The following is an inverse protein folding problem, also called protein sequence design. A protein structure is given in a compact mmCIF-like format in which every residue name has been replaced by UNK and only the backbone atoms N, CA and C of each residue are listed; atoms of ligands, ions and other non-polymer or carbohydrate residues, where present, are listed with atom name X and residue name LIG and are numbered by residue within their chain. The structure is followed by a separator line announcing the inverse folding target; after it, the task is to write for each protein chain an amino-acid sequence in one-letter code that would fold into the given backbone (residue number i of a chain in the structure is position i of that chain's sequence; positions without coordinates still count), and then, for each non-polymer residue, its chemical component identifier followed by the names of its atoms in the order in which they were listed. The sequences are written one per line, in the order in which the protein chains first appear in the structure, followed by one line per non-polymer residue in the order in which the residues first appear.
data_IF_085144278326
#
_entry.id   IF_085144278326
#
_cell.length_a   1.000
_cell.length_b   1.000
_cell.length_c   1.000
_cell.angle_alpha   90.00
_cell.angle_beta   90.00
_cell.angle_gamma   90.00
#
_symmetry.space_group_name_H-M   'P 1'
#
loop_
_entity.id
_entity.type
_entity.pdbx_description
1 polymer ?
#
# COMPACT_ATOMS: atom_id res chain seq x y z
N UNK A 1 3.84 25.11 -46.11
CA UNK A 1 4.96 25.30 -45.12
C UNK A 1 4.59 24.55 -44.57
N UNK A 2 5.67 23.39 -44.32
CA UNK A 2 5.71 22.34 -43.57
C UNK A 2 6.65 22.47 -42.34
N UNK A 3 6.44 22.02 -41.11
CA UNK A 3 7.62 21.89 -39.67
C UNK A 3 7.52 23.27 -39.01
N UNK A 4 7.47 23.10 -37.91
CA UNK A 4 7.73 22.50 -36.81
C UNK A 4 6.66 22.34 -35.52
N UNK A 5 5.48 21.84 -35.54
CA UNK A 5 5.02 22.04 -33.97
C UNK A 5 6.38 21.77 -32.87
N UNK A 6 6.53 23.17 -31.85
CA UNK A 6 7.60 22.28 -31.12
C UNK A 6 7.07 22.07 -30.08
N UNK A 7 7.67 20.70 -29.78
CA UNK A 7 7.70 19.26 -28.46
C UNK A 7 6.90 20.15 -27.55
N UNK A 8 5.76 20.53 -26.77
CA UNK A 8 5.80 20.33 -25.59
C UNK A 8 4.86 19.20 -25.22
N UNK A 9 5.77 17.95 -24.69
CA UNK A 9 5.37 16.62 -24.94
C UNK A 9 6.63 16.23 -24.07
N UNK A 10 6.58 16.90 -23.02
CA UNK A 10 7.49 16.08 -21.81
C UNK A 10 6.86 16.76 -20.21
N UNK A 11 6.10 16.62 -19.82
CA UNK A 11 6.11 16.76 -18.47
C UNK A 11 4.40 16.24 -18.11
N UNK A 12 4.22 14.49 -18.61
CA UNK A 12 3.16 14.24 -18.32
C UNK A 12 3.55 13.26 -17.19
N UNK A 13 5.15 12.86 -16.57
CA UNK A 13 5.07 12.12 -15.29
C UNK A 13 5.60 12.39 -14.15
N UNK A 14 4.62 12.67 -13.45
CA UNK A 14 5.04 14.01 -11.97
C UNK A 14 3.81 14.73 -12.68
N UNK A 15 2.30 14.96 -12.26
CA UNK A 15 1.66 15.18 -11.25
C UNK A 15 2.13 15.02 -10.17
N UNK A 16 2.60 15.42 -9.35
CA UNK A 16 3.00 15.29 -7.98
C UNK A 16 1.91 15.51 -7.28
N UNK A 17 1.05 14.24 -6.77
CA UNK A 17 -0.16 14.93 -6.24
C UNK A 17 -0.17 15.66 -4.96
N UNK A 18 0.26 16.87 -5.25
CA UNK A 18 0.48 17.94 -3.97
C UNK A 18 -0.74 18.24 -3.31
N UNK A 19 -0.67 17.37 -2.27
CA UNK A 19 -1.04 18.17 -1.15
C UNK A 19 -0.75 19.34 -0.49
N UNK A 20 -1.35 20.09 0.27
CA UNK A 20 -0.32 21.27 0.81
C UNK A 20 -0.80 20.85 2.48
N UNK A 21 -0.98 19.26 2.78
CA UNK A 21 -0.77 18.50 4.15
C UNK A 21 0.73 18.50 4.51
N UNK A 22 1.00 18.72 5.38
CA UNK A 22 2.67 18.66 5.91
C UNK A 22 2.90 16.48 5.81
N UNK A 23 1.15 16.55 6.32
CA UNK A 23 1.57 14.67 6.74
C UNK A 23 1.52 13.71 5.74
N UNK A 24 1.01 14.33 4.43
CA UNK A 24 0.52 13.73 3.10
C UNK A 24 2.25 13.86 2.38
N UNK A 25 2.76 15.27 2.77
CA UNK A 25 3.93 15.32 1.62
C UNK A 25 5.15 14.61 2.32
N UNK A 26 5.06 14.12 3.17
CA UNK A 26 6.21 13.39 4.03
C UNK A 26 5.94 12.14 4.05
N UNK A 27 4.89 11.78 3.97
CA UNK A 27 4.62 10.22 3.80
C UNK A 27 4.87 9.61 2.85
N UNK A 28 4.89 7.88 2.42
CA UNK A 28 4.61 7.13 1.53
C UNK A 28 3.39 6.70 1.65
N UNK A 29 2.95 6.61 0.65
CA UNK A 29 1.09 6.26 0.31
C UNK A 29 0.71 5.09 -0.36
N UNK A 30 -0.15 4.27 0.62
CA UNK A 30 -0.23 2.58 -0.23
C UNK A 30 -1.86 2.77 -0.51
N UNK A 31 -2.23 2.88 -1.61
CA UNK A 31 -3.68 2.71 -1.41
C UNK A 31 -4.55 1.67 -0.55
N UNK A 32 -5.68 2.05 -0.09
CA UNK A 32 -6.34 0.55 0.68
C UNK A 32 -7.53 0.25 -0.10
N UNK A 33 -8.44 1.01 -0.51
CA UNK A 33 -9.94 0.61 -1.05
C UNK A 33 -10.01 2.01 -1.99
N UNK A 34 -10.74 1.72 -3.34
CA UNK A 34 -11.43 2.37 -4.46
C UNK A 34 -12.71 2.63 -4.44
N UNK A 35 -13.47 3.28 -3.65
CA UNK A 35 -15.11 3.57 -3.93
C UNK A 35 -15.47 4.41 -5.29
N UNK A 36 -16.28 4.71 -5.71
CA UNK A 36 -16.83 5.14 -6.96
C UNK A 36 -16.13 6.72 -6.84
N UNK A 37 -16.06 7.15 -5.89
CA UNK A 37 -15.83 8.40 -5.55
C UNK A 37 -14.69 8.82 -4.89
N UNK A 38 -13.71 8.23 -4.40
CA UNK A 38 -13.26 8.32 -2.99
C UNK A 38 -11.77 7.27 -3.30
N UNK A 39 -10.64 7.65 -3.68
CA UNK A 39 -9.65 6.51 -3.25
C UNK A 39 -9.11 6.53 -1.76
N UNK A 40 -8.61 5.52 -0.87
CA UNK A 40 -8.14 6.00 0.85
C UNK A 40 -6.81 5.36 0.87
N UNK A 41 -6.12 5.71 1.23
CA UNK A 41 -4.52 5.85 1.58
C UNK A 41 -4.00 5.42 3.03
N UNK A 42 -2.86 5.16 2.94
CA UNK A 42 -1.98 4.75 4.57
C UNK A 42 -0.81 4.86 4.06
N UNK A 43 -0.17 5.18 5.23
CA UNK A 43 1.34 5.31 5.25
C UNK A 43 1.68 3.28 5.41
N UNK A 44 2.57 2.39 5.22
CA UNK A 44 2.36 1.34 5.59
C UNK A 44 3.87 1.65 6.52
N UNK A 45 4.60 2.38 6.27
CA UNK A 45 5.86 2.73 7.18
C UNK A 45 5.76 3.10 8.26
N UNK A 46 4.87 4.13 8.57
CA UNK A 46 4.16 4.30 10.03
C UNK A 46 3.67 3.47 10.49
N UNK A 47 2.56 2.73 10.00
CA UNK A 47 1.84 1.70 10.19
C UNK A 47 2.62 0.82 11.56
N UNK A 48 2.28 0.94 12.67
CA UNK A 48 2.47 -0.61 13.64
C UNK A 48 1.71 -0.83 14.56
N UNK A 49 1.96 -1.90 15.15
CA UNK A 49 1.13 -2.88 16.16
C UNK A 49 1.86 -2.19 17.33
N UNK A 50 1.23 -1.62 18.48
CA UNK A 50 1.84 -1.59 19.94
C UNK A 50 1.68 -2.36 20.67
N UNK A 51 2.46 -2.09 22.24
CA UNK A 51 2.22 -3.33 22.95
C UNK A 51 1.28 -3.86 23.56
N UNK A 52 -0.04 -3.28 23.55
CA UNK A 52 -1.18 -3.66 23.67
C UNK A 52 -2.05 -4.19 22.63
N UNK A 53 -1.41 -4.90 21.00
CA UNK A 53 -2.25 -5.33 20.37
C UNK A 53 -2.58 -4.23 19.37
N UNK A 54 -2.67 -3.32 19.11
CA UNK A 54 -3.46 -1.96 18.92
C UNK A 54 -2.43 -1.70 17.59
N UNK A 55 -3.21 -1.94 16.37
CA UNK A 55 -2.77 -1.35 15.04
C UNK A 55 -2.71 0.21 14.71
N UNK A 56 -1.93 1.26 14.96
CA UNK A 56 -1.84 2.27 15.05
C UNK A 56 -1.48 2.92 13.51
N UNK A 57 -1.74 3.50 12.85
CA UNK A 57 -2.00 4.25 11.38
C UNK A 57 -2.59 5.63 11.27
N UNK A 58 -1.47 6.28 9.53
CA UNK A 58 -2.27 7.77 9.84
C UNK A 58 -2.88 7.61 8.12
N UNK A 59 -4.23 7.87 7.69
CA UNK A 59 -4.95 7.44 6.69
C UNK A 59 -5.51 9.06 6.34
N UNK A 60 -5.43 8.59 4.84
CA UNK A 60 -6.30 9.99 4.35
C UNK A 60 -7.18 9.71 3.21
N UNK A 61 -7.80 10.30 2.47
CA UNK A 61 -8.52 10.00 1.07
C UNK A 61 -8.59 10.88 0.24
N UNK A 62 -9.11 11.01 -0.83
CA UNK A 62 -8.70 11.87 -1.95
C UNK A 62 -10.15 11.37 -2.92
N UNK A 63 -11.04 12.60 -3.41
CA UNK A 63 -11.49 12.83 -4.32
C UNK A 63 -11.20 12.18 -5.64
N UNK A 64 -11.62 11.27 -6.13
CA UNK A 64 -11.58 10.68 -7.41
C UNK A 64 -11.30 12.23 -8.73
N UNK A 65 -12.17 12.89 -8.78
CA UNK A 65 -13.00 13.84 -10.21
C UNK A 65 -11.71 15.40 -9.44
N UNK A 66 -12.13 15.31 -8.34
CA UNK A 66 -10.79 16.50 -8.84
C UNK A 66 -9.86 16.50 -8.10
N UNK A 67 -8.94 15.29 -7.01
CA UNK A 67 -7.95 15.11 -6.33
C UNK A 67 -7.91 15.51 -5.24
N UNK A 68 -9.03 15.98 -4.64
CA UNK A 68 -9.13 17.16 -3.58
C UNK A 68 -9.01 15.93 -2.29
N UNK A 69 -8.09 16.59 -1.18
CA UNK A 69 -7.94 15.58 -0.08
C UNK A 69 -9.00 15.98 1.09
N UNK A 70 -9.01 14.53 1.70
CA UNK A 70 -9.98 14.38 2.99
C UNK A 70 -8.85 14.55 4.15
N UNK A 71 -8.86 15.01 4.64
CA UNK A 71 -8.10 15.82 6.07
C UNK A 71 -7.25 14.42 6.56
N UNK A 72 -5.89 14.18 6.82
CA UNK A 72 -5.79 12.91 7.25
C UNK A 72 -6.18 12.77 8.74
N UNK A 73 -6.15 11.59 8.53
CA UNK A 73 -6.66 11.02 10.23
C UNK A 73 -5.56 9.66 10.68
N UNK A 74 -5.46 10.00 12.08
CA UNK A 74 -4.90 9.13 13.33
C UNK A 74 -5.67 8.45 13.29
N UNK A 75 -5.65 6.84 13.48
CA UNK A 75 -6.30 5.55 13.67
C UNK A 75 -5.70 4.83 14.23
N UNK A 76 -6.12 3.91 15.48
CA UNK A 76 -6.04 3.03 16.19
C UNK A 76 -7.13 2.12 15.40
N UNK A 77 -6.62 1.05 15.48
CA UNK A 77 -7.55 -0.34 15.36
C UNK A 77 -7.51 -1.26 16.23
N UNK A 78 -8.57 -2.02 16.75
CA UNK A 78 -8.43 -2.84 18.01
C UNK A 78 -9.00 -4.30 16.89
N UNK A 79 -7.86 -5.51 16.58
CA UNK A 79 -8.09 -6.23 15.74
C UNK A 79 -9.04 -7.34 16.28
N UNK A 80 -8.77 -7.48 17.83
CA UNK A 80 -9.75 -8.30 18.66
C UNK A 80 -11.12 -7.99 18.49
N UNK A 81 -11.54 -7.10 18.77
CA UNK A 81 -12.94 -6.28 18.98
C UNK A 81 -13.40 -5.72 17.06
N UNK A 82 -12.32 -5.57 16.13
CA UNK A 82 -12.75 -5.30 15.44
C UNK A 82 -13.52 -3.39 15.01
N UNK A 83 -12.91 -2.91 16.34
CA UNK A 83 -12.96 -1.06 16.44
C UNK A 83 -12.00 -0.26 15.93
N UNK A 84 -12.54 0.88 15.90
CA UNK A 84 -11.65 1.83 15.27
C UNK A 84 -11.70 2.90 16.00
N UNK A 85 -10.58 3.37 16.55
CA UNK A 85 -10.58 4.92 16.94
C UNK A 85 -9.71 5.60 15.99
N UNK A 86 -10.65 6.92 15.98
CA UNK A 86 -10.14 8.21 15.15
C UNK A 86 -9.70 9.42 15.76
N UNK A 87 -8.64 10.26 15.51
CA UNK A 87 -8.25 11.31 15.99
C UNK A 87 -7.53 12.04 14.48
N UNK A 88 -8.37 13.61 14.71
CA UNK A 88 -7.57 14.62 13.85
C UNK A 88 -6.30 15.13 14.54
N UNK A 89 -6.10 16.02 13.85
CA UNK A 89 -4.82 17.10 14.41
C UNK A 89 -5.66 18.66 14.54
N UNK A 90 -5.61 18.66 15.79
CA UNK A 90 -6.15 19.92 16.45
C UNK A 90 -5.51 21.29 15.67
N UNK A 91 -6.24 22.10 15.86
CA UNK A 91 -5.63 23.88 15.59
C UNK A 91 -3.82 23.98 16.38
N UNK A 92 -3.57 23.14 17.44
CA UNK A 92 -2.40 23.15 18.64
C UNK A 92 -1.31 22.15 17.67
N UNK A 93 -1.97 21.36 16.74
CA UNK A 93 -0.90 20.88 16.39
C UNK A 93 -1.22 19.15 16.74
N UNK A 94 -1.80 19.47 18.18
CA UNK A 94 -2.14 18.20 19.05
C UNK A 94 -3.56 17.07 17.99
N UNK A 95 -3.04 15.87 18.47
CA UNK A 95 -3.94 14.65 18.08
C UNK A 95 -5.06 14.53 19.08
N UNK A 96 -6.03 15.23 18.80
CA UNK A 96 -7.53 15.79 19.23
C UNK A 96 -8.46 14.24 18.60
N UNK A 97 -8.95 13.37 19.75
CA UNK A 97 -9.98 12.36 19.70
C UNK A 97 -11.66 12.97 18.81
N UNK A 98 -11.41 12.62 17.71
CA UNK A 98 -12.77 12.97 17.21
C UNK A 98 -13.85 11.72 17.25
N UNK A 99 -13.53 10.61 17.09
CA UNK A 99 -14.24 9.24 17.25
C UNK A 99 -13.78 7.98 18.10
N UNK A 100 -14.15 7.86 19.63
CA UNK A 100 -13.72 6.56 20.28
C UNK A 100 -14.06 5.46 19.74
N UNK A 101 -13.70 4.74 20.62
CA UNK A 101 -13.52 2.74 19.78
C UNK A 101 -15.31 2.72 19.47
N UNK A 102 -15.44 2.48 18.26
CA UNK A 102 -16.82 2.53 17.68
C UNK A 102 -16.34 1.10 16.55
N UNK A 103 -17.55 0.41 16.12
CA UNK A 103 -17.93 -1.00 15.02
C UNK A 103 -17.73 0.49 13.87
N UNK A 104 -17.28 0.31 13.01
CA UNK A 104 -17.66 1.07 11.70
C UNK A 104 -18.57 0.46 10.64
N UNK A 105 -19.53 1.62 10.57
CA UNK A 105 -20.42 0.67 9.42
C UNK A 105 -20.00 0.01 8.18
N UNK A 106 -20.32 -1.36 8.09
CA UNK A 106 -20.09 -1.68 6.87
C UNK A 106 -20.14 -1.31 5.69
N UNK A 107 -20.58 -0.69 5.39
CA UNK A 107 -20.56 -0.01 3.66
C UNK A 107 -19.49 1.20 3.99
N UNK A 108 -18.69 1.49 5.21
CA UNK A 108 -17.94 3.22 5.24
C UNK A 108 -16.71 2.11 5.26
N UNK A 109 -15.65 3.72 4.82
CA UNK A 109 -14.40 3.16 4.55
C UNK A 109 -13.58 2.94 5.81
N UNK A 110 -13.98 2.89 6.78
CA UNK A 110 -13.85 2.80 8.34
C UNK A 110 -13.51 1.06 8.29
N UNK A 111 -14.53 0.19 7.66
CA UNK A 111 -14.69 -1.02 7.65
C UNK A 111 -13.38 -1.87 6.74
N UNK A 112 -12.96 -1.04 5.70
CA UNK A 112 -11.83 -1.06 4.91
C UNK A 112 -10.72 -0.85 5.37
N UNK A 113 -10.30 0.12 6.42
CA UNK A 113 -9.15 0.41 7.20
C UNK A 113 -9.29 -1.03 8.11
N UNK A 114 -10.09 -1.46 9.08
CA UNK A 114 -10.02 -2.51 9.68
C UNK A 114 -9.77 -3.89 9.16
N UNK A 115 -10.33 -4.22 7.56
CA UNK A 115 -10.09 -5.31 7.09
C UNK A 115 -8.94 -5.67 6.85
N UNK A 116 -7.91 -4.51 6.19
CA UNK A 116 -6.87 -4.35 5.83
C UNK A 116 -5.63 -4.02 6.62
N UNK A 117 -5.66 -3.15 7.59
CA UNK A 117 -4.59 -3.15 8.95
C UNK A 117 -4.98 -4.91 10.03
N UNK A 118 -5.91 -4.92 10.26
CA UNK A 118 -5.67 -6.23 10.81
C UNK A 118 -5.65 -7.65 9.84
N UNK A 119 -5.71 -7.44 9.32
CA UNK A 119 -5.45 -8.81 7.89
C UNK A 119 -6.60 -9.35 7.79
N UNK A 120 -6.43 -10.38 7.27
CA UNK A 120 -7.60 -11.63 6.99
C UNK A 120 -6.48 -12.74 7.84
N UNK A 121 -7.03 -13.89 8.52
CA UNK A 121 -6.58 -15.22 9.25
C UNK A 121 -6.87 -16.00 7.81
N UNK A 122 -6.42 -16.66 7.06
CA UNK A 122 -6.07 -17.64 6.69
C UNK A 122 -7.09 -18.99 7.56
N UNK A 123 -8.25 -20.21 7.24
CA UNK A 123 -8.14 -21.12 8.11
C UNK A 123 -7.03 -21.93 8.71
N UNK A 124 -6.02 -22.14 7.85
CA UNK A 124 -4.44 -22.51 8.03
C UNK A 124 -3.38 -21.35 9.46
N UNK A 125 -4.41 -20.53 9.94
CA UNK A 125 -4.09 -19.53 10.81
C UNK A 125 -3.07 -18.42 10.35
N UNK A 126 -2.40 -18.28 8.89
CA UNK A 126 -1.74 -17.43 8.55
C UNK A 126 -2.21 -15.72 8.51
N UNK A 127 -1.55 -14.91 8.90
CA UNK A 127 -2.32 -13.70 9.31
C UNK A 127 -1.77 -12.67 7.90
N UNK A 128 -3.10 -12.26 6.68
CA UNK A 128 -2.77 -12.24 5.51
C UNK A 128 -2.73 -10.28 5.82
N UNK A 129 -1.55 -9.87 5.45
CA UNK A 129 -1.33 -8.35 5.37
C UNK A 129 -1.87 -7.83 4.31
N UNK A 130 -2.54 -6.79 4.15
CA UNK A 130 -2.83 -5.94 2.81
C UNK A 130 -2.16 -5.16 3.13
N UNK A 131 -1.51 -5.53 1.63
CA UNK A 131 -0.35 -4.09 1.34
C UNK A 131 -1.12 -3.16 0.61
N UNK A 132 -2.29 -2.83 -0.11
CA UNK A 132 -2.25 -2.15 -0.71
C UNK A 132 -3.70 -2.39 -2.10
N UNK A 133 -3.88 -1.76 -2.69
CA UNK A 133 -4.68 -1.08 -3.83
C UNK A 133 -4.00 -0.93 -5.20
N UNK A 134 -3.42 -1.39 -6.34
CA UNK A 134 -3.14 -0.70 -7.28
C UNK A 134 -3.49 -0.87 -8.36
N UNK A 135 -3.46 -0.04 -9.77
CA UNK A 135 -4.10 -0.14 -11.00
C UNK A 135 -3.43 -0.86 -11.61
N UNK A 136 -4.12 -1.55 -12.38
CA UNK A 136 -2.93 -3.51 -12.97
C UNK A 136 -2.33 -2.70 -13.60
N UNK A 137 -0.85 -2.94 -13.59
CA UNK A 137 0.41 -2.73 -14.90
C UNK A 137 -0.01 -2.95 -16.04
N UNK A 138 -0.56 -4.68 -16.31
CA UNK A 138 -0.88 -5.38 -17.19
C UNK A 138 -2.38 -4.84 -17.85
N UNK A 139 -3.21 -3.85 -17.36
CA UNK A 139 -4.56 -3.50 -17.49
C UNK A 139 -4.97 -2.67 -16.85
N UNK A 140 -4.39 -1.32 -17.21
CA UNK A 140 -5.32 0.30 -16.44
C UNK A 140 -6.62 0.53 -16.00
N UNK A 141 -6.82 -0.30 -16.89
CA UNK A 141 -8.57 -0.10 -16.97
C UNK A 141 -8.80 -0.78 -15.42
N UNK A 142 -7.82 -2.19 -15.18
CA UNK A 142 -8.58 -2.68 -14.13
C UNK A 142 -7.81 -2.54 -12.77
N UNK A 143 -8.67 -2.56 -11.54
CA UNK A 143 -8.11 -2.28 -10.22
C UNK A 143 -7.44 -3.80 -9.82
N UNK A 144 -6.72 -3.52 -9.52
CA UNK A 144 -6.27 -4.71 -8.37
C UNK A 144 -5.54 -4.92 -6.87
N UNK A 145 -6.11 -5.53 -6.04
CA UNK A 145 -5.52 -5.51 -4.85
C UNK A 145 -4.82 -6.46 -4.53
N UNK A 146 -3.40 -6.17 -3.66
CA UNK A 146 -2.75 -7.06 -3.48
C UNK A 146 -2.87 -7.19 -2.10
N UNK A 147 -3.24 -8.31 -1.76
CA UNK A 147 -3.56 -8.99 -0.06
C UNK A 147 -2.02 -9.61 0.69
N UNK A 148 -1.10 -9.99 -0.29
CA UNK A 148 -0.61 -11.19 0.47
C UNK A 148 0.35 -10.68 0.61
N UNK A 149 1.46 -11.38 1.95
CA UNK A 149 2.77 -11.45 1.83
C UNK A 149 2.72 -12.77 2.46
N UNK A 150 2.98 -13.84 2.32
CA UNK A 150 3.96 -14.72 3.73
C UNK A 150 5.06 -14.12 4.18
N UNK A 151 4.93 -13.94 5.39
CA UNK A 151 6.04 -13.69 6.29
C UNK A 151 7.00 -14.58 6.61
N UNK A 152 6.80 -16.03 5.07
CA UNK A 152 7.33 -17.28 5.63
C UNK A 152 8.21 -16.67 4.03
N UNK A 153 9.28 -17.02 4.27
CA UNK A 153 10.41 -17.20 3.10
C UNK A 153 10.09 -17.95 1.72
N UNK A 154 9.60 -17.85 0.41
CA UNK A 154 9.41 -18.91 -0.55
C UNK A 154 10.90 -19.12 -0.92
N UNK A 155 10.32 -20.27 -1.57
CA UNK A 155 11.87 -21.17 -2.09
C UNK A 155 11.79 -20.58 -3.83
N UNK A 156 12.50 -20.07 -4.67
CA UNK A 156 13.70 -20.47 -4.17
C UNK A 156 14.50 -19.19 -3.47
N UNK A 157 15.27 -19.20 -2.34
CA UNK A 157 16.04 -18.50 -2.17
C UNK A 157 16.86 -17.53 -2.70
N UNK A 158 16.58 -16.27 -2.82
CA UNK A 158 17.86 -15.08 -3.15
C UNK A 158 18.62 -15.41 -2.38
N UNK A 159 19.99 -15.23 -2.96
CA UNK A 159 21.09 -15.60 -1.82
C UNK A 159 21.44 -14.03 -1.36
N UNK A 160 21.17 -13.75 0.18
CA UNK A 160 21.43 -12.42 0.47
C UNK A 160 19.93 -11.59 0.59
N UNK A 161 19.14 -12.06 -0.09
CA UNK A 161 17.98 -11.84 -0.40
C UNK A 161 17.28 -12.31 0.15
N UNK A 162 15.34 -12.39 -0.36
CA UNK A 162 14.16 -12.95 0.40
C UNK A 162 13.18 -13.03 -0.57
N UNK A 163 11.83 -13.83 -0.80
CA UNK A 163 11.12 -13.80 -1.34
C UNK A 163 9.94 -14.44 -1.36
N UNK A 164 9.12 -13.24 -1.79
CA UNK A 164 7.97 -12.80 -1.20
C UNK A 164 7.00 -13.39 -2.51
N UNK A 165 5.51 -14.33 -1.76
CA UNK A 165 4.54 -14.66 -2.67
C UNK A 165 3.81 -13.25 -2.42
N UNK A 166 3.04 -12.75 -3.85
CA UNK A 166 1.96 -12.44 -3.93
C UNK A 166 1.04 -12.78 -4.63
N UNK A 167 0.07 -12.64 -3.43
CA UNK A 167 -1.30 -12.93 -4.04
C UNK A 167 -1.95 -11.70 -4.24
N UNK A 168 -2.09 -11.10 -5.65
CA UNK A 168 -3.00 -10.33 -6.46
C UNK A 168 -4.57 -10.80 -6.80
N UNK A 169 -5.66 -9.65 -5.92
CA UNK A 169 -7.22 -10.34 -7.08
C UNK A 169 -7.69 -8.99 -7.65
N UNK A 170 -7.96 -9.51 -8.76
CA UNK A 170 -8.32 -8.19 -9.63
C UNK A 170 -9.97 -8.49 -9.43
N UNK A 171 -10.38 -7.22 -9.09
CA UNK A 171 -12.06 -7.10 -8.78
C UNK A 171 -13.45 -7.29 -9.29
N UNK A 172 -12.71 -7.20 -11.04
CA UNK A 172 -13.12 -7.48 -12.37
C UNK A 172 -13.36 -8.60 -12.64
N UNK A 173 -12.43 -9.18 -12.33
CA UNK A 173 -12.52 -10.56 -12.89
C UNK A 173 -12.74 -11.71 -11.61
N UNK A 174 -12.74 -11.33 -10.52
CA UNK A 174 -13.04 -12.38 -9.51
C UNK A 174 -11.78 -13.06 -8.78
N UNK A 175 -11.28 -13.34 -9.47
CA UNK A 175 -9.71 -14.27 -9.53
C UNK A 175 -8.73 -13.58 -9.04
N UNK A 176 -8.23 -14.60 -8.22
CA UNK A 176 -6.84 -14.56 -7.57
C UNK A 176 -5.55 -14.79 -8.23
N UNK A 177 -4.96 -13.85 -8.64
CA UNK A 177 -3.45 -14.32 -9.21
C UNK A 177 -2.04 -14.98 -7.87
N UNK A 178 -1.41 -15.53 -8.74
CA UNK A 178 -0.09 -15.79 -7.59
C UNK A 178 0.53 -14.82 -8.46
N UNK A 179 1.90 -14.52 -8.12
CA UNK A 179 3.44 -14.28 -8.10
C UNK A 179 4.34 -14.11 -7.15
N UNK A 180 5.33 -14.02 -7.63
CA UNK A 180 6.68 -13.71 -6.45
C UNK A 180 7.28 -12.43 -6.66
N UNK A 181 7.40 -11.90 -5.79
CA UNK A 181 8.35 -10.55 -5.86
C UNK A 181 9.13 -11.13 -5.18
N UNK A 182 10.93 -11.04 -5.75
CA UNK A 182 12.32 -10.97 -5.39
C UNK A 182 13.05 -10.20 -5.03
N UNK A 183 13.91 -10.69 -3.98
CA UNK A 183 14.86 -8.99 -3.35
C UNK A 183 16.10 -9.94 -3.24
N UNK A 184 16.87 -8.65 -3.53
CA UNK A 184 18.35 -8.78 -3.68
C UNK A 184 18.45 -7.67 -2.69
N UNK A 185 18.71 -7.84 -1.28
CA UNK A 185 19.18 -6.75 -0.31
C UNK A 185 20.97 -6.40 -0.64
N UNK A 186 21.72 -7.28 -0.98
CA UNK A 186 23.03 -7.07 -1.49
C UNK A 186 22.87 -6.47 -2.43
N UNK A 187 22.57 -6.36 -3.91
CA UNK A 187 22.57 -5.19 -4.76
C UNK A 187 21.44 -4.40 -4.60
N UNK A 188 20.40 -4.38 -3.83
CA UNK A 188 19.33 -3.38 -3.95
C UNK A 188 18.42 -3.70 -5.30
N UNK A 189 18.19 -4.71 -6.04
CA UNK A 189 17.56 -4.84 -6.58
C UNK A 189 15.99 -5.74 -6.62
N UNK A 190 14.76 -5.52 -7.41
CA UNK A 190 13.96 -6.73 -7.19
C UNK A 190 13.50 -6.74 -8.43
N UNK A 191 12.64 -8.20 -8.36
CA UNK A 191 12.48 -8.67 -9.61
C UNK A 191 10.78 -9.61 -9.07
N UNK A 192 9.65 -9.52 -10.24
CA UNK A 192 8.34 -9.83 -10.30
C UNK A 192 8.16 -11.03 -10.78
N UNK A 193 8.25 -11.94 -10.60
CA UNK A 193 7.75 -13.20 -11.99
C UNK A 193 5.82 -13.63 -11.40
N UNK A 194 6.33 -14.88 -12.20
CA UNK A 194 4.76 -15.71 -11.97
C UNK A 194 4.92 -16.96 -11.94
N UNK A 195 6.62 -17.36 -11.40
CA UNK A 195 7.54 -18.19 -11.40
C UNK A 195 8.40 -18.42 -10.34
N UNK A 196 8.69 -19.65 -10.16
CA UNK A 196 9.65 -20.04 -9.10
C UNK A 196 11.27 -20.60 -9.40
N UNK A 197 11.72 -19.41 -9.90
CA UNK A 197 13.13 -19.41 -10.79
C UNK A 197 13.62 -18.34 -10.71
N UNK A 198 15.02 -17.78 -10.87
CA UNK A 198 16.12 -17.27 -10.31
C UNK A 198 16.69 -16.89 -12.15
N UNK A 199 17.23 -18.22 -12.56
CA UNK A 199 17.89 -17.68 -14.06
C UNK A 199 16.96 -16.81 -15.26
N UNK A 200 15.73 -17.07 -15.00
CA UNK A 200 14.95 -16.31 -16.31
C UNK A 200 14.02 -14.78 -14.95
N UNK A 201 15.40 -14.46 -13.84
CA UNK A 201 14.18 -13.27 -13.35
C UNK A 201 14.98 -11.83 -14.34
N UNK A 202 13.98 -10.75 -14.58
CA UNK A 202 13.99 -9.48 -15.04
C UNK A 202 14.63 -8.73 -14.12
N UNK A 203 15.79 -8.25 -13.63
CA UNK A 203 15.85 -7.52 -12.35
C UNK A 203 16.14 -5.95 -12.47
N UNK A 204 15.00 -5.12 -11.64
CA UNK A 204 15.09 -3.75 -11.84
C UNK A 204 15.72 -3.65 -10.50
N UNK A 205 16.69 -2.50 -10.75
CA UNK A 205 17.21 -1.32 -9.28
C UNK A 205 16.57 -0.63 -8.91
N UNK A 206 17.02 -0.18 -7.77
CA UNK A 206 16.03 0.61 -7.25
C UNK A 206 14.30 0.82 -6.76
N UNK A 207 14.10 -0.01 -6.02
CA UNK A 207 12.62 -0.49 -6.01
C UNK A 207 12.21 0.66 -5.42
N UNK A 208 11.05 1.12 -6.36
CA UNK A 208 10.18 2.76 -5.68
C UNK A 208 9.79 3.06 -4.11
N UNK A 209 10.25 3.67 -3.68
CA UNK A 209 9.53 3.70 -2.36
C UNK A 209 7.85 3.51 -1.99
N UNK A 210 6.97 4.35 -2.84
CA UNK A 210 5.79 4.25 -2.44
C UNK A 210 5.29 2.60 -3.58
N UNK A 211 6.20 2.19 -3.78
CA UNK A 211 5.81 0.64 -4.39
C UNK A 211 5.90 -0.31 -3.54
N UNK A 212 5.15 -1.51 -3.94
CA UNK A 212 5.22 -2.88 -2.48
C UNK A 212 6.40 -3.43 -2.79
N UNK A 213 7.35 -3.08 -3.84
CA UNK A 213 8.70 -3.85 -3.72
C UNK A 213 9.62 -2.93 -2.98
N UNK A 214 9.47 -1.47 -3.18
CA UNK A 214 9.95 -0.26 -2.37
C UNK A 214 9.89 -0.69 -0.72
N UNK A 215 8.58 -0.98 -0.22
CA UNK A 215 7.85 -1.38 1.35
C UNK A 215 8.41 -2.68 1.23
N UNK A 216 8.79 -3.82 0.46
CA UNK A 216 8.97 -5.49 1.18
C UNK A 216 10.77 -4.94 1.13
N UNK A 217 11.35 -4.39 0.09
CA UNK A 217 13.04 -4.18 0.22
C UNK A 217 13.01 -3.36 1.25
N UNK A 218 12.50 -2.47 1.97
CA UNK A 218 12.13 -2.16 3.28
C UNK A 218 12.28 -2.64 4.85
N UNK A 219 11.24 -3.96 4.13
CA UNK A 219 10.68 -4.59 5.25
C UNK A 219 11.95 -5.99 5.59
N UNK A 220 12.01 -6.22 4.30
CA UNK A 220 13.00 -7.41 4.38
C UNK A 220 14.39 -7.05 4.74
N UNK A 221 14.78 -5.70 4.21
CA UNK A 221 16.33 -5.48 4.01
C UNK A 221 17.21 -4.51 5.02
N UNK A 222 16.24 -3.86 5.50
CA UNK A 222 16.50 -2.92 6.24
C UNK A 222 16.54 -1.36 5.94
N UNK A 223 16.82 -1.76 4.35
CA UNK A 223 16.92 -0.43 3.87
C UNK A 223 16.20 0.52 3.67
N UNK A 224 15.76 1.78 4.00
CA UNK A 224 14.71 3.01 3.17
C UNK A 224 15.23 3.34 1.62
N UNK A 225 14.23 2.71 0.97
CA UNK A 225 13.95 2.96 -0.56
C UNK A 225 15.13 5.16 -0.65
N UNK A 226 15.68 5.19 -1.75
CA UNK A 226 16.08 6.58 -1.10
C UNK A 226 15.19 7.23 -2.60
#
# INVERSE_FOLDING_TARGET
MKKLLSLLLLAFAGTVFASDDPIVRAGHWFAIAKGETIVVFYDPYQTRQNSDGFVESVVYSRHLLDGSLIKPSYIQVNCANRTLQVHSIGSSGQRQLTKDWHVPNDRSVGTEWVKTLCGYTTESGVKIAFIGFMENPYNPARSTHIYWLPEVEHSPSVPGGKTYQLIYYVDNDSRGYDGFLYLDCVQNRYATATFLDLDLLNWQADPPPESVAGYLMFKACGKRPQ
#
